data_IF_791231332317
#
_entry.id   IF_791231332317
#
_cell.length_a   1.000
_cell.length_b   1.000
_cell.length_c   1.000
_cell.angle_alpha   90.00
_cell.angle_beta   90.00
_cell.angle_gamma   90.00
#
_symmetry.space_group_name_H-M   'P 1'
#
loop_
_entity.id
_entity.type
_entity.pdbx_description
1 polymer ?
#
# COMPACT_ATOMS: atom_id res chain seq x y z
N UNK A 1 -23.60 -30.47 -0.99
CA UNK A 1 -22.94 -29.80 -0.09
C UNK A 1 -22.29 -29.13 -0.97
N UNK A 2 -22.99 -27.53 -0.93
CA UNK A 2 -22.41 -26.40 -1.60
C UNK A 2 -21.31 -25.72 -1.34
N UNK A 3 -20.32 -25.81 -2.04
CA UNK A 3 -19.23 -24.75 -1.66
C UNK A 3 -19.75 -23.59 -1.23
N UNK A 4 -19.20 -23.19 -0.12
CA UNK A 4 -19.26 -21.54 0.54
C UNK A 4 -18.16 -20.91 0.02
N UNK A 5 -18.28 -20.60 -1.34
CA UNK A 5 -16.80 -19.68 -2.15
C UNK A 5 -16.82 -17.84 -1.73
N UNK A 6 -18.31 -17.68 -1.10
CA UNK A 6 -18.48 -15.77 -1.33
C UNK A 6 -18.32 -15.02 -0.22
N UNK A 7 -17.98 -15.56 1.10
CA UNK A 7 -17.75 -15.21 2.44
C UNK A 7 -16.41 -13.98 2.84
N UNK A 8 -15.50 -13.86 2.24
CA UNK A 8 -13.96 -13.53 2.68
C UNK A 8 -13.84 -12.06 2.14
N UNK A 9 -14.65 -11.88 0.83
CA UNK A 9 -14.42 -9.94 0.93
C UNK A 9 -15.06 -9.36 2.18
N UNK A 10 -15.76 -9.74 3.02
CA UNK A 10 -16.05 -8.90 3.89
C UNK A 10 -15.46 -9.07 5.78
N UNK A 11 -14.66 -10.15 5.25
CA UNK A 11 -13.33 -9.75 6.23
C UNK A 11 -12.32 -8.87 6.48
N UNK A 12 -11.75 -8.61 5.44
CA UNK A 12 -10.60 -7.71 5.10
C UNK A 12 -11.52 -6.23 4.85
N UNK A 13 -12.85 -5.81 4.59
CA UNK A 13 -13.23 -4.99 4.42
C UNK A 13 -13.68 -4.30 5.83
N UNK A 14 -14.03 -5.57 6.58
CA UNK A 14 -14.43 -5.04 8.29
C UNK A 14 -13.09 -5.01 9.20
N UNK A 15 -12.14 -5.63 8.69
CA UNK A 15 -10.97 -5.79 9.64
C UNK A 15 -9.85 -4.20 9.16
N UNK A 16 -10.16 -3.71 7.59
CA UNK A 16 -10.08 -2.29 7.47
C UNK A 16 -10.64 -1.30 8.31
N UNK A 17 -11.87 -1.59 8.18
CA UNK A 17 -13.01 -0.38 9.41
C UNK A 17 -12.29 -0.28 10.49
N UNK A 18 -11.99 -1.19 11.62
CA UNK A 18 -11.41 -1.77 12.48
C UNK A 18 -10.37 -0.81 12.94
N UNK A 19 -9.53 -0.99 11.68
CA UNK A 19 -8.11 -0.72 11.64
C UNK A 19 -8.20 0.63 11.54
N UNK A 20 -9.27 1.28 10.65
CA UNK A 20 -9.40 2.56 10.42
C UNK A 20 -9.94 3.54 11.91
N UNK A 21 -10.56 3.16 12.37
CA UNK A 21 -10.94 3.74 13.97
C UNK A 21 -9.61 3.81 14.48
N UNK A 22 -9.16 2.42 14.91
CA UNK A 22 -7.34 2.71 15.30
C UNK A 22 -6.13 3.52 14.56
N UNK A 23 -6.22 3.52 13.72
CA UNK A 23 -5.42 5.33 12.62
C UNK A 23 -5.96 6.54 13.41
N UNK A 24 -7.63 6.54 13.59
CA UNK A 24 -7.93 8.15 14.03
C UNK A 24 -7.37 8.07 15.53
N UNK A 25 -7.48 7.16 16.33
CA UNK A 25 -6.89 7.15 17.48
C UNK A 25 -5.51 7.24 17.16
N UNK A 26 -4.52 6.84 16.87
CA UNK A 26 -3.51 7.15 17.10
C UNK A 26 -2.94 8.60 16.65
N UNK A 27 -3.70 9.23 15.81
CA UNK A 27 -3.63 10.76 15.12
C UNK A 27 -3.54 11.40 15.71
N UNK A 28 -4.85 10.97 16.93
CA UNK A 28 -4.83 11.84 18.20
C UNK A 28 -3.89 12.23 19.14
N UNK A 29 -3.11 10.85 19.04
CA UNK A 29 -2.35 10.63 20.30
C UNK A 29 -0.72 11.56 19.26
N UNK A 30 -0.99 11.43 18.38
CA UNK A 30 0.26 12.00 17.46
C UNK A 30 0.29 13.73 17.22
N UNK A 31 -1.29 13.87 16.85
CA UNK A 31 -1.61 15.32 17.05
C UNK A 31 -1.02 15.75 18.48
N UNK A 32 -1.56 15.13 19.90
CA UNK A 32 -1.32 15.42 20.94
C UNK A 32 0.48 16.01 21.54
N UNK A 33 1.33 14.33 20.85
CA UNK A 33 2.53 14.62 21.17
C UNK A 33 3.18 15.44 20.00
N UNK A 34 2.96 16.19 18.99
CA UNK A 34 3.64 17.33 18.08
C UNK A 34 3.25 18.76 19.02
N UNK A 35 2.29 19.16 19.83
CA UNK A 35 1.50 19.78 20.70
C UNK A 35 2.25 20.02 21.55
N UNK A 36 2.61 19.10 22.24
CA UNK A 36 3.18 18.83 23.85
C UNK A 36 4.66 18.40 23.08
N UNK A 37 5.41 18.89 22.02
CA UNK A 37 6.78 18.09 21.68
C UNK A 37 7.84 18.74 22.75
N UNK A 38 7.42 19.84 23.71
CA UNK A 38 9.02 20.26 24.74
C UNK A 38 8.56 19.46 26.12
N UNK A 39 7.23 18.70 26.06
CA UNK A 39 7.17 17.81 27.46
C UNK A 39 7.29 16.68 27.28
N UNK A 40 7.36 15.91 25.76
CA UNK A 40 7.43 14.69 25.79
C UNK A 40 9.15 14.31 25.85
N UNK A 41 9.12 12.73 26.34
CA UNK A 41 10.80 12.71 26.13
C UNK A 41 10.99 12.15 24.74
N UNK A 42 12.04 11.81 24.26
CA UNK A 42 11.72 11.20 22.96
C UNK A 42 11.94 9.90 23.33
N UNK A 43 12.33 9.07 24.13
CA UNK A 43 11.75 8.12 24.88
C UNK A 43 10.15 7.67 24.27
N UNK A 44 9.54 8.42 24.82
CA UNK A 44 8.03 8.33 24.88
C UNK A 44 7.58 8.70 23.22
N UNK A 45 8.21 9.43 22.68
CA UNK A 45 8.11 9.41 21.19
C UNK A 45 8.34 8.35 20.42
N UNK A 46 9.42 8.00 20.77
CA UNK A 46 10.10 6.30 19.99
C UNK A 46 9.06 5.23 20.21
N UNK A 47 8.64 5.15 21.34
CA UNK A 47 7.52 4.33 21.81
C UNK A 47 6.48 4.49 20.91
N UNK A 48 5.59 5.82 20.77
CA UNK A 48 4.61 6.15 19.97
C UNK A 48 5.09 5.51 18.69
N UNK A 49 5.81 6.25 18.37
CA UNK A 49 6.41 5.80 16.84
C UNK A 49 6.28 4.19 16.73
N UNK A 50 7.13 3.57 17.66
CA UNK A 50 6.74 1.80 17.18
C UNK A 50 5.70 1.11 17.50
N UNK A 51 4.81 1.90 18.02
CA UNK A 51 3.74 1.30 18.35
C UNK A 51 2.49 1.72 16.98
N UNK A 52 2.24 2.26 16.35
CA UNK A 52 2.24 3.11 15.21
C UNK A 52 2.63 1.95 13.86
N UNK A 53 4.11 2.31 14.27
CA UNK A 53 5.03 1.21 12.87
C UNK A 53 4.09 -0.54 13.65
N UNK A 54 3.82 -0.75 14.63
CA UNK A 54 3.40 -2.44 14.65
C UNK A 54 1.98 -1.96 14.08
N UNK A 55 1.00 -0.83 14.03
CA UNK A 55 -0.30 -0.77 13.82
C UNK A 55 -0.01 -1.15 12.02
N UNK A 56 0.84 -0.44 11.41
CA UNK A 56 0.65 -0.74 9.41
C UNK A 56 1.47 -1.63 9.46
N UNK A 57 2.32 -2.52 10.07
CA UNK A 57 3.03 -4.28 9.95
C UNK A 57 1.26 -4.67 9.90
N UNK A 58 0.23 -5.09 11.12
CA UNK A 58 -0.85 -5.35 10.67
C UNK A 58 -1.13 -5.34 9.37
N UNK A 59 -1.87 -4.34 8.96
CA UNK A 59 -2.47 -3.71 7.85
C UNK A 59 -1.52 -4.42 6.55
N UNK A 60 -0.06 -4.15 6.18
CA UNK A 60 0.42 -5.17 5.25
C UNK A 60 0.26 -6.64 5.59
N UNK A 61 -0.17 -7.09 7.09
CA UNK A 61 0.05 -8.58 7.19
C UNK A 61 -0.89 -8.79 6.58
N UNK A 62 -2.43 -8.57 6.91
CA UNK A 62 -3.31 -8.49 6.55
C UNK A 62 -3.69 -8.18 4.80
N UNK A 63 -2.84 -7.28 4.09
CA UNK A 63 -3.04 -7.16 3.02
C UNK A 63 -2.33 -8.00 1.76
N UNK A 64 -1.25 -8.77 2.71
CA UNK A 64 -1.00 -9.62 1.68
C UNK A 64 -1.76 -11.30 1.83
N UNK A 65 -2.20 -11.51 3.16
CA UNK A 65 -2.97 -12.66 3.81
C UNK A 65 -3.73 -12.66 2.11
N UNK A 66 -4.85 -10.77 1.90
CA UNK A 66 -5.72 -11.34 0.70
C UNK A 66 -4.94 -11.29 -0.49
N UNK A 67 -3.79 -10.88 -0.68
CA UNK A 67 -3.28 -10.93 -2.27
C UNK A 67 -2.53 -12.48 -2.44
N UNK A 68 -2.44 -13.34 -1.75
CA UNK A 68 -2.03 -14.52 -1.39
C UNK A 68 -3.33 -15.11 -2.28
N UNK A 69 -4.55 -15.01 -1.57
CA UNK A 69 -5.87 -15.53 -2.27
C UNK A 69 -6.19 -15.24 -3.40
N UNK A 70 -6.36 -14.11 -3.83
CA UNK A 70 -6.43 -13.23 -5.00
C UNK A 70 -5.85 -12.03 -4.69
N UNK A 71 -4.85 -12.23 -5.98
CA UNK A 71 -4.08 -10.92 -5.91
C UNK A 71 -5.00 -9.79 -6.68
N UNK A 72 -5.73 -9.98 -7.65
CA UNK A 72 -6.65 -8.68 -8.69
C UNK A 72 -7.62 -8.34 -7.95
N UNK A 73 -7.90 -9.01 -6.53
CA UNK A 73 -8.50 -8.18 -5.70
C UNK A 73 -8.23 -7.12 -5.28
N UNK A 74 -6.67 -6.97 -4.71
CA UNK A 74 -6.16 -5.74 -4.08
C UNK A 74 -5.88 -4.60 -5.08
N UNK A 75 -5.61 -5.47 -6.22
CA UNK A 75 -5.65 -4.24 -7.53
C UNK A 75 -7.01 -3.83 -8.28
N UNK A 76 -8.29 -4.27 -7.47
CA UNK A 76 -9.57 -3.61 -7.84
C UNK A 76 -9.68 -3.71 -6.48
N UNK A 77 -9.63 -2.77 -5.17
CA UNK A 77 -9.92 -2.82 -4.08
C UNK A 77 -12.07 -2.62 -3.93
N UNK A 78 -12.36 -3.17 -3.46
CA UNK A 78 -13.66 -2.80 -3.12
C UNK A 78 -14.65 -2.67 -2.26
N UNK A 79 -13.39 -2.19 -1.08
CA UNK A 79 -13.32 -1.30 0.01
C UNK A 79 -12.58 0.22 0.20
N UNK A 80 -12.17 0.44 -0.95
CA UNK A 80 -11.77 2.02 -1.41
C UNK A 80 -12.66 2.72 -2.28
N UNK A 81 -12.62 3.85 -1.59
CA UNK A 81 -13.74 4.70 -2.65
C UNK A 81 -12.99 5.00 -3.92
N UNK A 82 -13.85 5.30 -4.97
CA UNK A 82 -13.21 5.78 -6.02
C UNK A 82 -12.03 7.23 -6.42
N UNK A 83 -12.11 8.09 -5.47
CA UNK A 83 -10.92 8.85 -5.01
C UNK A 83 -9.65 8.21 -4.59
N UNK A 84 -9.74 7.11 -3.51
CA UNK A 84 -8.77 6.58 -2.91
C UNK A 84 -8.46 5.70 -3.92
N UNK A 85 -8.64 4.75 -4.66
CA UNK A 85 -8.56 4.35 -5.83
C UNK A 85 -7.81 5.10 -6.96
N UNK A 86 -7.56 5.53 -7.05
CA UNK A 86 -7.50 6.91 -8.30
C UNK A 86 -5.76 7.14 -7.78
N UNK A 87 -5.40 7.19 -6.25
CA UNK A 87 -4.17 7.64 -5.61
C UNK A 87 -3.48 5.94 -5.64
N UNK A 88 -3.98 4.92 -6.27
CA UNK A 88 -2.96 3.57 -6.49
C UNK A 88 -1.53 3.71 -7.18
N UNK A 89 -0.94 3.13 -6.73
CA UNK A 89 0.60 2.69 -7.53
C UNK A 89 0.24 1.39 -7.00
N UNK A 90 0.43 0.21 -8.16
CA UNK A 90 0.45 -1.08 -7.68
C UNK A 90 -0.27 -0.83 -6.28
N UNK A 91 -1.48 -0.94 -6.42
CA UNK A 91 -2.38 -1.78 -5.23
C UNK A 91 -2.09 -1.14 -4.36
N UNK A 92 -1.27 0.22 -3.74
CA UNK A 92 -1.14 1.18 -2.98
C UNK A 92 -0.49 2.22 -2.69
N UNK A 93 -0.14 2.85 -2.09
CA UNK A 93 0.58 4.48 -2.71
C UNK A 93 1.88 4.21 -3.31
N UNK A 94 2.49 5.21 -4.15
CA UNK A 94 3.56 5.46 -4.65
C UNK A 94 4.58 6.11 -3.64
N UNK A 95 5.64 5.22 -2.62
CA UNK A 95 6.75 5.48 -1.76
C UNK A 95 7.73 6.72 -2.69
N UNK A 96 7.05 7.27 -3.17
CA UNK A 96 7.77 8.86 -3.89
C UNK A 96 7.13 9.74 -2.73
N UNK A 97 5.67 9.65 -2.58
CA UNK A 97 4.98 10.56 -1.87
C UNK A 97 5.61 10.94 -0.62
N UNK A 98 5.72 9.49 -0.45
CA UNK A 98 6.51 9.91 1.62
C UNK A 98 7.69 10.76 1.71
N UNK A 99 8.43 11.27 0.55
CA UNK A 99 9.46 12.28 0.67
C UNK A 99 8.69 13.44 0.25
N UNK A 100 7.44 13.75 -0.19
CA UNK A 100 6.85 15.03 -0.05
C UNK A 100 6.24 15.31 1.16
N UNK A 101 5.75 14.32 1.49
CA UNK A 101 4.99 14.36 3.06
C UNK A 101 5.95 14.95 3.69
N UNK A 102 7.48 14.09 3.82
CA UNK A 102 8.71 14.90 4.67
C UNK A 102 9.25 16.44 4.62
N UNK A 103 8.98 16.50 2.91
CA UNK A 103 9.35 18.16 2.66
C UNK A 103 8.42 18.79 3.49
N UNK A 104 6.94 18.66 3.42
CA UNK A 104 6.14 19.33 3.80
C UNK A 104 5.75 19.87 5.23
N UNK A 105 5.94 18.52 5.97
CA UNK A 105 5.95 18.50 7.39
C UNK A 105 7.35 18.51 8.05
N UNK A 106 7.99 18.41 7.58
CA UNK A 106 9.26 18.40 8.66
C UNK A 106 10.31 19.81 8.29
N UNK A 107 10.02 20.93 9.32
CA UNK A 107 10.68 21.84 8.58
C UNK A 107 12.08 22.53 9.25
N UNK A 108 12.74 21.26 10.17
CA UNK A 108 13.45 21.39 10.78
C UNK A 108 14.76 20.01 10.52
N UNK A 109 14.80 19.62 9.36
CA UNK A 109 15.51 19.00 8.92
C UNK A 109 17.09 19.22 8.64
N UNK A 110 18.20 18.45 9.50
CA UNK A 110 19.57 19.22 9.24
C UNK A 110 20.37 19.02 7.95
N UNK A 111 21.24 19.77 7.48
CA UNK A 111 21.97 19.40 5.80
C UNK A 111 22.27 17.53 5.79
N UNK A 112 22.48 16.94 6.60
CA UNK A 112 22.50 15.48 6.88
C UNK A 112 22.03 14.73 6.83
N UNK A 113 20.57 15.08 7.64
CA UNK A 113 19.00 14.58 7.18
C UNK A 113 19.02 14.72 6.08
N UNK A 114 18.72 16.27 5.09
CA UNK A 114 18.28 16.47 3.32
C UNK A 114 19.22 16.21 2.89
N UNK A 115 20.09 15.59 2.85
CA UNK A 115 21.05 15.06 1.64
C UNK A 115 20.63 13.17 1.85
N UNK A 116 20.96 12.99 3.47
CA UNK A 116 20.52 11.23 3.35
C UNK A 116 19.00 11.02 2.60
N UNK A 117 18.13 11.79 3.38
CA UNK A 117 16.30 11.78 2.22
C UNK A 117 16.44 11.82 0.86
N UNK A 118 17.37 12.91 0.35
CA UNK A 118 17.63 12.74 -0.78
C UNK A 118 18.45 12.18 -1.73
N UNK A 119 19.32 11.35 -0.93
CA UNK A 119 19.94 9.94 -1.74
C UNK A 119 18.52 9.13 -1.53
N UNK A 120 18.26 8.82 -0.39
CA UNK A 120 16.96 7.68 -0.15
C UNK A 120 15.61 8.00 -1.35
N UNK A 121 15.36 9.09 -1.51
CA UNK A 121 14.55 9.84 -2.77
C UNK A 121 14.85 8.70 -4.25
N UNK A 122 16.44 9.30 -4.45
CA UNK A 122 16.54 8.82 -5.74
C UNK A 122 16.91 7.37 -6.14
N UNK A 123 17.14 6.50 -5.01
CA UNK A 123 17.48 4.88 -5.01
C UNK A 123 15.59 4.57 -4.96
N UNK A 124 14.77 5.34 -3.87
CA UNK A 124 13.44 4.67 -4.25
C UNK A 124 12.79 4.62 -5.56
N UNK A 125 13.23 6.17 -6.18
CA UNK A 125 12.67 6.25 -7.11
C UNK A 125 13.41 5.86 -8.38
N UNK A 126 14.44 4.87 -8.81
CA UNK A 126 15.05 3.92 -9.40
C UNK A 126 13.70 2.82 -9.17
N UNK A 127 13.84 2.10 -7.94
CA UNK A 127 13.29 0.73 -7.75
C UNK A 127 11.73 0.82 -8.30
N UNK A 128 11.12 1.85 -8.16
CA UNK A 128 9.58 2.07 -8.67
C UNK A 128 9.67 2.27 -10.22
N UNK A 129 10.33 2.80 -10.76
CA UNK A 129 10.80 2.46 -11.99
C UNK A 129 11.05 0.80 -12.35
N UNK A 130 12.17 0.30 -12.03
CA UNK A 130 12.03 -0.82 -12.55
C UNK A 130 10.95 -1.88 -12.36
N UNK A 131 10.06 -1.73 -10.65
CA UNK A 131 8.80 -2.34 -10.62
C UNK A 131 7.24 -1.58 -11.48
N UNK A 132 7.45 -0.62 -12.15
CA UNK A 132 6.73 -0.14 -13.31
C UNK A 132 6.74 -1.04 -14.58
N UNK A 133 8.15 -1.03 -14.77
CA UNK A 133 8.58 -2.05 -15.89
C UNK A 133 8.33 -3.26 -16.01
N UNK A 134 8.55 -3.81 -14.78
CA UNK A 134 7.82 -5.40 -14.52
C UNK A 134 6.29 -5.85 -14.65
N UNK A 135 5.77 -4.51 -14.01
CA UNK A 135 4.49 -4.22 -14.23
C UNK A 135 3.79 -4.53 -15.59
N UNK A 136 4.48 -3.60 -16.19
CA UNK A 136 4.42 -3.14 -17.86
C UNK A 136 4.27 -4.95 -18.37
N UNK A 137 5.60 -5.54 -18.37
CA UNK A 137 6.03 -6.86 -18.91
C UNK A 137 4.95 -7.81 -18.86
N UNK A 138 4.66 -7.62 -17.40
CA UNK A 138 3.63 -8.98 -17.00
C UNK A 138 2.10 -8.51 -17.66
N UNK A 139 1.87 -7.20 -18.28
CA UNK A 139 0.17 -6.65 -18.80
C UNK A 139 0.61 -6.68 -20.30
N UNK A 140 2.02 -6.80 -20.76
CA UNK A 140 2.00 -7.21 -22.19
C UNK A 140 1.92 -8.04 -22.69
N UNK A 141 2.59 -9.09 -22.08
CA UNK A 141 2.29 -10.90 -22.01
C UNK A 141 0.97 -11.20 -21.92
N UNK A 142 0.16 -10.51 -20.88
CA UNK A 142 -1.62 -11.02 -21.37
C UNK A 142 -2.13 -10.34 -22.34
N UNK A 143 -1.71 -8.99 -22.98
CA UNK A 143 -2.08 -8.71 -23.71
C UNK A 143 -2.06 -9.38 -25.65
N UNK A 144 -1.32 -10.21 -25.79
CA UNK A 144 -0.55 -11.41 -26.54
C UNK A 144 -2.22 -11.93 -27.08
N UNK A 145 -2.19 -12.10 -28.15
CA UNK A 145 -3.61 -12.33 -29.80
C UNK A 145 -4.37 -13.63 -28.83
N UNK A 146 -3.22 -14.94 -28.54
CA UNK A 146 -3.88 -15.89 -27.82
C UNK A 146 -4.64 -15.80 -27.04
N UNK A 147 -4.48 -14.70 -25.19
CA UNK A 147 -4.97 -14.34 -24.50
C UNK A 147 -6.55 -13.53 -24.57
N UNK A 148 -6.17 -13.01 -25.57
CA UNK A 148 -7.10 -12.30 -25.89
C UNK A 148 -8.47 -12.98 -26.38
N UNK A 149 -7.84 -13.81 -27.34
CA UNK A 149 -8.98 -14.80 -27.83
C UNK A 149 -9.16 -16.03 -26.98
N UNK A 150 -9.08 -16.07 -25.30
CA UNK A 150 -9.40 -17.22 -24.43
C UNK A 150 -10.56 -16.02 -23.83
N UNK A 151 -10.27 -14.49 -23.37
CA UNK A 151 -11.06 -13.46 -22.77
C UNK A 151 -12.35 -13.39 -23.71
N UNK A 152 -12.39 -13.08 -24.93
CA UNK A 152 -13.44 -12.58 -25.81
C UNK A 152 -14.18 -13.80 -25.78
N UNK A 153 -13.53 -15.00 -25.75
CA UNK A 153 -15.16 -16.47 -26.09
C UNK A 153 -16.08 -16.84 -25.19
N UNK A 154 -15.95 -15.72 -24.26
CA UNK A 154 -16.71 -16.06 -23.09
C UNK A 154 -18.23 -16.86 -23.39
N UNK A 155 -17.95 -17.88 -22.92
CA UNK A 155 -18.89 -18.82 -22.78
C UNK A 155 -19.28 -19.79 -23.86
N UNK A 156 -18.27 -19.88 -25.09
CA UNK A 156 -18.11 -21.53 -26.32
C UNK A 156 -17.42 -22.40 -25.12
N UNK A 157 -17.63 -23.83 -24.97
CA UNK A 157 -16.94 -24.81 -24.45
C UNK A 157 -15.99 -25.56 -25.08
N UNK A 158 -14.99 -24.68 -24.50
CA UNK A 158 -13.25 -25.43 -24.94
C UNK A 158 -13.43 -26.93 -24.76
N UNK A 159 -12.16 -27.02 -25.60
CA UNK A 159 -11.87 -28.75 -25.37
C UNK A 159 -11.44 -28.70 -23.83
N UNK A 160 -11.31 -29.61 -23.64
CA UNK A 160 -10.85 -30.46 -22.35
C UNK A 160 -9.49 -29.41 -22.18
N UNK A 161 -8.18 -30.19 -23.21
CA UNK A 161 -6.90 -29.05 -23.39
C UNK A 161 -6.59 -27.89 -23.58
N UNK A 162 -7.77 -27.25 -24.32
CA UNK A 162 -7.92 -25.73 -23.96
C UNK A 162 -8.10 -24.66 -22.78
N UNK A 163 -8.61 -25.80 -22.18
CA UNK A 163 -9.17 -25.14 -20.68
C UNK A 163 -8.31 -25.20 -19.53
N UNK A 164 -7.59 -26.22 -19.73
CA UNK A 164 -6.30 -26.60 -19.04
C UNK A 164 -5.20 -25.25 -19.50
N UNK A 165 -4.95 -25.23 -20.33
CA UNK A 165 -4.01 -23.94 -21.15
C UNK A 165 -4.30 -22.72 -20.12
N UNK A 166 -5.61 -22.26 -20.58
CA UNK A 166 -6.30 -21.26 -20.00
C UNK A 166 -6.25 -21.24 -18.76
N UNK A 167 -7.22 -21.69 -17.78
CA UNK A 167 -6.06 -21.76 -16.15
C UNK A 167 -4.79 -22.11 -15.87
N UNK A 168 -3.93 -22.62 -16.28
CA UNK A 168 -2.18 -22.19 -16.08
C UNK A 168 -2.02 -21.03 -16.02
N UNK A 169 -2.26 -20.67 -17.69
CA UNK A 169 -2.18 -19.03 -17.86
C UNK A 169 -2.52 -18.19 -16.53
N UNK A 170 -3.31 -18.51 -16.16
CA UNK A 170 -4.32 -17.49 -15.45
C UNK A 170 -3.57 -17.68 -14.01
N UNK A 171 -3.11 -18.79 -13.22
CA UNK A 171 -2.19 -19.13 -12.22
C UNK A 171 -1.11 -18.77 -12.31
N UNK A 172 -0.37 -18.57 -13.81
CA UNK A 172 1.39 -17.92 -13.85
C UNK A 172 0.67 -16.24 -13.55
N UNK A 173 -0.09 -15.53 -14.16
CA UNK A 173 -0.94 -14.29 -14.46
C UNK A 173 -0.82 -13.79 -12.74
N UNK A 174 -1.22 -14.66 -12.15
CA UNK A 174 -1.70 -14.28 -10.63
C UNK A 174 -0.63 -14.60 -9.91
N UNK A 175 0.84 -15.53 -9.67
CA UNK A 175 1.52 -15.36 -9.48
C UNK A 175 2.44 -14.29 -9.54
N UNK A 176 2.73 -13.72 -10.77
CA UNK A 176 3.05 -12.77 -11.36
C UNK A 176 2.62 -11.39 -10.82
N UNK A 177 1.53 -11.32 -10.67
CA UNK A 177 0.74 -10.13 -10.20
C UNK A 177 0.91 -10.18 -8.85
N UNK A 178 0.61 -11.26 -8.04
CA UNK A 178 1.46 -11.14 -6.29
C UNK A 178 2.99 -11.01 -6.63
N UNK A 179 3.72 -11.58 -7.12
CA UNK A 179 4.96 -11.03 -6.95
C UNK A 179 5.89 -9.27 -7.06
N UNK A 180 4.84 -9.21 -7.90
CA UNK A 180 5.04 -7.64 -7.86
C UNK A 180 4.58 -6.47 -6.89
N UNK A 181 3.29 -7.36 -6.38
CA UNK A 181 2.70 -6.12 -5.37
C UNK A 181 3.96 -6.82 -4.40
N UNK A 182 3.61 -7.89 -3.86
CA UNK A 182 5.37 -7.94 -2.66
C UNK A 182 6.33 -7.48 -2.77
N UNK A 183 6.55 -7.16 -3.74
CA UNK A 183 8.07 -6.32 -4.20
C UNK A 183 8.16 -4.69 -4.14
N UNK A 184 6.48 -4.37 -4.22
CA UNK A 184 6.09 -2.95 -4.19
C UNK A 184 5.88 -2.44 -2.48
N UNK A 185 4.93 -3.22 -1.95
CA UNK A 185 4.88 -3.37 -0.19
C UNK A 185 5.97 -3.62 0.44
N UNK A 186 7.20 -4.31 -0.28
CA UNK A 186 8.43 -3.96 0.63
C UNK A 186 9.17 -2.70 0.39
N UNK A 187 9.25 -2.13 -1.13
CA UNK A 187 9.93 -1.01 -1.52
C UNK A 187 8.85 0.18 -0.54
N UNK A 188 7.11 0.19 -0.36
CA UNK A 188 6.76 1.17 0.99
C UNK A 188 7.43 0.56 2.24
N UNK A 189 7.15 -0.02 2.91
CA UNK A 189 7.64 -0.08 4.22
C UNK A 189 9.11 -0.11 4.33
N UNK A 190 10.03 -0.15 3.60
CA UNK A 190 11.29 -0.44 3.59
C UNK A 190 11.94 1.14 3.32
N UNK A 191 10.87 2.00 2.68
CA UNK A 191 10.78 3.82 2.09
C UNK A 191 10.98 4.47 3.46
N UNK A 192 9.59 4.07 4.42
CA UNK A 192 8.83 4.07 5.54
C UNK A 192 9.98 4.25 6.39
N UNK A 193 10.54 2.87 6.51
CA UNK A 193 11.34 2.62 7.91
C UNK A 193 13.11 3.25 7.49
N UNK A 194 13.53 3.81 6.45
CA UNK A 194 14.75 4.05 6.54
C UNK A 194 14.27 5.31 6.53
N UNK A 195 13.08 6.14 5.90
CA UNK A 195 12.89 7.77 6.45
C UNK A 195 12.91 7.65 7.78
N UNK A 196 12.24 6.96 8.77
CA UNK A 196 12.43 7.08 10.03
C UNK A 196 13.92 6.99 10.87
N UNK A 197 14.39 6.00 10.31
CA UNK A 197 16.14 6.14 10.78
C UNK A 197 16.86 7.40 10.81
N UNK A 198 16.39 8.13 9.71
CA UNK A 198 16.89 8.99 9.39
C UNK A 198 16.73 10.96 10.07
N UNK A 199 15.55 10.27 10.44
CA UNK A 199 14.77 11.64 11.30
C UNK A 199 14.81 11.15 12.57
N UNK A 200 14.70 12.35 13.64
CA UNK A 200 14.51 12.22 15.25
C UNK A 200 13.26 12.09 15.43
N UNK A 201 12.96 11.00 16.88
CA UNK A 201 11.32 10.94 17.45
C UNK A 201 10.57 11.97 16.91
N UNK A 202 10.66 13.04 17.44
CA UNK A 202 9.80 14.27 17.00
C UNK A 202 9.28 14.63 15.74
N UNK A 203 10.49 14.36 14.48
CA UNK A 203 10.58 14.70 13.39
C UNK A 203 8.86 13.43 12.73
N UNK A 204 9.70 11.74 13.37
CA UNK A 204 8.70 11.21 13.06
C UNK A 204 7.57 11.23 13.37
N UNK A 205 7.02 11.60 14.33
CA UNK A 205 5.77 12.25 14.79
C UNK A 205 5.16 13.21 13.71
N UNK A 206 5.46 14.19 13.72
CA UNK A 206 5.36 14.55 12.70
C UNK A 206 4.98 14.32 11.11
N UNK A 207 6.19 13.08 10.85
CA UNK A 207 5.84 12.75 9.38
C UNK A 207 4.52 11.86 9.21
N UNK A 208 4.73 10.94 10.42
CA UNK A 208 3.32 10.23 10.63
C UNK A 208 1.85 10.40 10.97
N UNK A 209 2.27 12.31 11.48
CA UNK A 209 0.79 12.55 11.52
C UNK A 209 0.71 13.48 10.37
N UNK A 210 1.15 13.55 9.25
CA UNK A 210 1.06 14.34 8.00
C UNK A 210 0.43 13.36 6.96
N UNK A 211 1.37 11.89 7.44
CA UNK A 211 0.71 10.61 6.53
C UNK A 211 -0.51 10.21 6.69
N UNK A 212 -0.70 9.80 8.20
CA UNK A 212 -2.35 9.67 8.52
C UNK A 212 -3.38 10.80 8.28
N UNK A 213 -2.89 11.74 8.61
CA UNK A 213 -4.11 12.75 7.84
C UNK A 213 -4.48 12.66 6.48
N UNK A 214 -3.44 12.50 5.63
CA UNK A 214 -3.44 12.53 4.17
C UNK A 214 -4.27 11.12 3.81
N UNK A 215 -4.22 10.00 4.20
CA UNK A 215 -5.14 8.83 4.11
C UNK A 215 -6.23 9.30 4.83
N UNK A 216 -6.74 9.37 6.08
CA UNK A 216 -7.87 9.86 6.22
C UNK A 216 -8.75 10.91 5.49
N UNK A 217 -7.88 11.83 5.08
CA UNK A 217 -8.52 13.11 3.96
C UNK A 217 -9.36 12.86 3.00
N UNK A 218 -8.18 12.28 2.56
CA UNK A 218 -8.39 11.43 0.62
C UNK A 218 -9.96 9.90 1.21
N UNK A 219 -9.90 9.20 1.87
CA UNK A 219 -10.93 8.62 2.28
C UNK A 219 -12.39 9.29 2.58
N UNK A 220 -12.17 10.38 3.74
CA UNK A 220 -13.45 11.09 4.05
C UNK A 220 -14.16 11.84 2.60
N UNK A 221 -12.85 12.73 1.55
CA UNK A 221 -13.67 13.35 0.68
C UNK A 221 -13.66 11.95 -0.33
N UNK A 222 -13.60 10.76 -0.56
CA UNK A 222 -14.13 10.22 -1.29
C UNK A 222 -15.60 9.65 -1.02
N UNK A 223 -15.89 9.48 0.60
CA UNK A 223 -17.01 8.89 0.64
C UNK A 223 -18.20 10.37 0.51
N UNK A 224 -17.55 11.86 0.70
CA UNK A 224 -18.57 12.59 0.50
C UNK A 224 -19.06 12.82 -0.81
N UNK A 225 -18.44 11.98 -1.98
CA UNK A 225 -18.16 12.16 -3.42
C UNK A 225 -19.11 11.08 -3.81
N UNK A 226 -19.41 9.60 -3.49
CA UNK A 226 -20.08 8.40 -4.01
C UNK A 226 -21.64 8.51 -2.99
#
# INVERSE_FOLDING_TARGET
MASSSDDNGGSFASFLEGWLVRQEHYLDELLSADLNCHESSDDDLSELVSRILAHYQQYYEEKSRVAARDAFRVFSPPWLTSLERAFLWIAGFKPGLAFRIVDDSVGDLSEDQARSIGRLAQETRSEERALNDELARIQESVAAPPLLGIAMRGGRRLVDGEQDEADSTLESLKAAMEAVLSAADSLRTTTALKIMEVLRPAQCVKFLLAAGQLHLRLRSWGLERE
#
